data_IF_991349401371
#
_entry.id   IF_991349401371
#
_cell.length_a   1.000
_cell.length_b   1.000
_cell.length_c   1.000
_cell.angle_alpha   90.00
_cell.angle_beta   90.00
_cell.angle_gamma   90.00
#
_symmetry.space_group_name_H-M   'P 1'
#
loop_
_entity.id
_entity.type
_entity.pdbx_description
1 polymer ?
#
# COMPACT_ATOMS: atom_id res chain seq x y z
N UNK A 1 -5.33 46.53 0.90
CA UNK A 1 -3.78 45.26 0.90
C UNK A 1 -3.60 44.97 2.29
N UNK A 2 -3.92 44.45 2.64
CA UNK A 2 -3.02 43.79 4.20
C UNK A 2 -1.46 43.78 3.76
N UNK A 3 -0.83 44.57 4.37
CA UNK A 3 0.34 44.52 4.35
C UNK A 3 1.34 43.47 4.78
N UNK A 4 0.72 42.55 5.92
CA UNK A 4 1.05 41.84 7.30
C UNK A 4 0.48 40.17 6.86
N UNK A 5 -0.05 40.10 6.05
CA UNK A 5 -0.14 38.44 6.05
C UNK A 5 0.39 38.08 4.90
N UNK A 6 0.88 36.57 4.77
CA UNK A 6 1.27 35.61 4.15
C UNK A 6 0.49 34.57 4.13
N UNK A 7 0.20 34.28 3.06
CA UNK A 7 -0.75 33.02 2.30
C UNK A 7 -0.14 32.06 1.95
N UNK A 8 0.34 30.76 2.84
CA UNK A 8 0.87 30.07 2.37
C UNK A 8 -0.50 28.12 2.10
N UNK A 9 -0.99 28.04 0.67
CA UNK A 9 -1.80 26.81 0.63
C UNK A 9 -0.81 25.48 0.34
N UNK A 10 -1.32 24.61 0.83
CA UNK A 10 -0.90 23.14 0.34
C UNK A 10 -1.99 22.79 0.05
N UNK A 11 -1.60 21.81 -1.30
CA UNK A 11 -2.34 20.77 -2.14
C UNK A 11 -1.59 19.61 -2.29
N UNK A 12 -2.20 18.50 -2.37
CA UNK A 12 -1.72 16.84 -2.99
C UNK A 12 -1.82 16.63 -4.48
N UNK A 13 -2.78 18.01 -5.07
CA UNK A 13 -2.99 17.85 -6.43
C UNK A 13 -3.26 19.35 -6.80
N UNK A 14 -2.10 19.65 -7.70
CA UNK A 14 -2.43 21.24 -8.33
C UNK A 14 -3.54 21.21 -9.12
N UNK A 15 -3.79 19.79 -10.31
CA UNK A 15 -4.79 20.17 -11.07
C UNK A 15 -6.29 20.35 -10.10
N UNK A 16 -6.70 19.68 -8.83
CA UNK A 16 -7.94 20.65 -8.70
C UNK A 16 -8.04 22.17 -8.01
N UNK A 17 -7.00 22.83 -8.08
CA UNK A 17 -6.51 24.34 -7.44
C UNK A 17 -7.31 24.90 -8.84
N UNK A 18 -8.17 26.06 -8.62
CA UNK A 18 -8.80 26.75 -9.95
C UNK A 18 -7.69 27.91 -10.37
N UNK A 19 -7.41 27.82 -11.67
CA UNK A 19 -6.90 28.29 -12.87
C UNK A 19 -6.68 30.21 -12.25
N UNK A 20 -7.21 30.44 -11.38
CA UNK A 20 -6.95 32.10 -11.30
C UNK A 20 -5.96 32.11 -9.96
N UNK A 21 -6.32 31.38 -8.95
CA UNK A 21 -5.18 31.00 -7.86
C UNK A 21 -3.94 30.36 -8.82
N UNK A 22 -3.98 29.17 -9.09
CA UNK A 22 -2.20 29.00 -10.01
C UNK A 22 -1.64 29.93 -10.45
N UNK A 23 -2.06 31.18 -11.63
CA UNK A 23 -1.71 31.98 -11.93
C UNK A 23 -1.26 33.47 -10.93
N UNK A 24 -1.71 33.18 -10.03
CA UNK A 24 -1.03 34.36 -9.18
C UNK A 24 -0.29 33.93 -7.95
N UNK A 25 -0.13 32.69 -8.05
CA UNK A 25 0.69 32.33 -6.43
C UNK A 25 2.08 31.60 -7.52
N UNK A 26 3.27 31.96 -7.04
CA UNK A 26 4.60 30.90 -7.27
C UNK A 26 4.17 29.60 -6.91
N UNK A 27 4.12 28.53 -7.35
CA UNK A 27 4.03 26.96 -7.07
C UNK A 27 5.20 26.21 -6.62
N UNK A 28 6.11 25.97 -5.69
CA UNK A 28 6.84 24.66 -5.34
C UNK A 28 6.36 23.29 -4.81
N UNK A 29 7.08 22.63 -5.50
CA UNK A 29 6.83 21.45 -5.86
C UNK A 29 7.59 20.59 -4.54
N UNK A 30 7.08 19.59 -3.60
CA UNK A 30 7.91 19.09 -3.05
C UNK A 30 7.84 17.43 -3.27
N UNK A 31 8.98 16.80 -4.24
CA UNK A 31 8.81 15.75 -4.04
C UNK A 31 8.87 14.26 -3.40
N UNK A 32 8.46 13.08 -3.04
CA UNK A 32 9.01 12.26 -1.95
C UNK A 32 10.57 12.05 -1.96
N UNK A 33 10.89 11.72 -0.94
CA UNK A 33 12.60 11.57 -0.72
C UNK A 33 12.70 10.65 -1.61
N UNK A 34 14.07 10.29 -2.29
CA UNK A 34 14.34 8.91 -2.99
C UNK A 34 14.61 7.98 -1.78
N UNK A 35 14.61 6.37 -1.92
CA UNK A 35 14.96 5.81 -1.06
C UNK A 35 15.95 5.98 0.06
N UNK A 36 17.17 5.84 -0.82
CA UNK A 36 18.34 6.31 0.22
C UNK A 36 18.25 6.98 1.40
N UNK A 37 17.42 8.04 0.95
CA UNK A 37 17.08 9.00 1.96
C UNK A 37 16.07 8.97 2.84
N UNK A 38 15.14 8.08 2.54
CA UNK A 38 13.82 7.35 3.35
C UNK A 38 14.67 6.41 4.54
N UNK A 39 15.52 5.97 3.78
CA UNK A 39 16.14 4.46 4.38
C UNK A 39 17.07 5.18 6.06
N UNK A 40 17.60 6.30 5.40
CA UNK A 40 18.53 7.01 6.26
C UNK A 40 17.80 7.84 7.38
N UNK A 41 16.28 8.35 7.12
CA UNK A 41 15.65 8.82 8.19
C UNK A 41 14.97 7.62 9.34
N UNK A 42 14.53 6.66 8.44
CA UNK A 42 14.22 5.45 9.26
C UNK A 42 15.15 5.12 10.22
N UNK A 43 16.48 5.34 9.88
CA UNK A 43 17.69 4.17 10.66
C UNK A 43 17.87 5.06 11.47
N UNK A 44 17.77 6.45 11.68
CA UNK A 44 18.34 7.59 12.70
C UNK A 44 17.49 7.62 13.36
N UNK A 45 15.89 7.16 13.22
CA UNK A 45 14.77 7.33 14.00
C UNK A 45 14.93 5.64 15.02
N UNK A 46 15.19 4.83 14.47
CA UNK A 46 15.50 3.56 14.70
C UNK A 46 16.78 3.93 16.18
N UNK A 47 17.26 4.90 15.99
CA UNK A 47 18.31 5.04 17.28
C UNK A 47 18.17 5.61 17.97
N UNK A 48 17.01 6.71 17.68
CA UNK A 48 16.76 7.83 18.64
C UNK A 48 15.73 7.53 19.59
N UNK A 49 15.14 6.58 19.15
CA UNK A 49 13.61 6.13 19.51
C UNK A 49 13.93 4.76 20.59
N UNK A 50 15.92 4.06 19.85
CA UNK A 50 15.52 3.16 20.92
C UNK A 50 15.19 1.73 20.22
N UNK A 51 14.70 1.73 19.22
CA UNK A 51 14.05 1.11 19.02
C UNK A 51 15.27 -0.02 18.42
N UNK A 52 14.67 -1.55 18.20
CA UNK A 52 15.63 -2.56 18.37
C UNK A 52 16.54 -2.96 16.86
N UNK A 53 17.80 -2.73 16.86
CA UNK A 53 18.65 -2.68 15.66
C UNK A 53 18.21 -3.27 14.31
N UNK A 54 18.00 -4.51 14.79
CA UNK A 54 17.54 -5.72 13.79
C UNK A 54 16.01 -4.73 12.79
N UNK A 55 15.29 -3.80 13.38
CA UNK A 55 14.63 -3.73 12.65
C UNK A 55 14.90 -3.09 11.29
N UNK A 56 16.31 -2.21 11.34
CA UNK A 56 17.09 -1.88 10.14
C UNK A 56 16.95 -2.39 9.21
N UNK A 57 17.17 -3.92 9.08
CA UNK A 57 17.13 -4.91 8.21
C UNK A 57 15.79 -5.05 7.21
N UNK A 58 14.49 -4.42 7.66
CA UNK A 58 13.03 -4.32 7.24
C UNK A 58 12.84 -2.97 6.86
N UNK A 59 13.72 -2.08 7.14
CA UNK A 59 13.51 -0.92 6.65
C UNK A 59 13.16 -0.59 5.01
N UNK A 60 14.14 -1.52 4.25
CA UNK A 60 13.60 -1.70 2.54
C UNK A 60 12.31 -1.66 2.05
N UNK A 61 12.14 -2.57 2.64
CA UNK A 61 10.81 -3.79 2.68
C UNK A 61 9.94 -2.75 3.23
N UNK A 62 9.74 -1.80 4.26
CA UNK A 62 8.67 -1.50 5.40
C UNK A 62 8.44 -0.07 3.68
N UNK A 63 9.47 0.24 3.60
CA UNK A 63 9.52 1.74 2.06
C UNK A 63 8.76 1.68 1.01
N UNK A 64 9.08 -0.16 0.33
CA UNK A 64 8.43 -0.41 -0.59
C UNK A 64 7.04 -0.84 -0.17
N UNK A 65 6.59 -1.62 0.71
CA UNK A 65 4.98 -1.74 1.33
C UNK A 65 4.40 -0.30 1.08
N UNK A 66 4.77 0.89 2.07
CA UNK A 66 4.49 1.85 2.10
C UNK A 66 4.74 3.02 0.78
N UNK A 67 5.32 2.69 -0.42
CA UNK A 67 5.50 3.67 -1.55
C UNK A 67 6.14 4.48 -1.21
N UNK A 68 7.11 4.89 -0.07
CA UNK A 68 7.52 5.66 0.11
C UNK A 68 6.98 6.73 1.33
N UNK A 69 6.19 6.58 1.62
CA UNK A 69 5.16 7.10 2.64
C UNK A 69 5.84 7.11 3.87
N UNK A 70 6.28 7.82 4.49
CA UNK A 70 7.31 7.98 5.91
C UNK A 70 6.11 7.90 6.82
N UNK A 71 5.47 8.46 6.81
CA UNK A 71 4.27 8.55 7.86
C UNK A 71 3.42 7.48 8.21
N UNK A 72 3.44 6.55 7.01
CA UNK A 72 3.03 5.58 6.68
C UNK A 72 3.86 4.28 7.77
N UNK A 73 5.05 4.45 7.21
CA UNK A 73 6.17 3.78 7.59
C UNK A 73 6.27 3.95 9.14
N UNK A 74 6.47 5.09 9.70
CA UNK A 74 6.17 5.53 11.37
C UNK A 74 5.31 4.81 11.92
N UNK A 75 4.11 5.35 11.43
CA UNK A 75 2.94 4.29 11.99
C UNK A 75 3.23 2.51 12.37
N UNK A 76 3.67 2.40 11.55
CA UNK A 76 3.79 0.62 11.46
C UNK A 76 4.43 0.30 12.34
N UNK A 77 5.81 1.19 12.40
CA UNK A 77 6.85 1.37 13.34
C UNK A 77 6.46 1.32 14.72
N UNK A 78 5.52 1.97 15.13
CA UNK A 78 4.48 2.68 16.04
C UNK A 78 3.82 1.74 17.22
N UNK A 79 3.04 0.44 15.70
CA UNK A 79 2.04 -0.25 16.35
C UNK A 79 3.30 -1.79 16.78
N UNK A 80 4.28 -1.89 16.26
CA UNK A 80 4.82 -3.15 16.87
C UNK A 80 5.85 -3.31 17.91
N UNK A 81 5.79 -3.88 18.53
CA UNK A 81 6.40 -3.82 20.10
C UNK A 81 7.88 -3.86 20.26
N UNK A 82 8.34 -2.89 20.85
CA UNK A 82 9.72 -2.98 20.70
C UNK A 82 10.66 -3.88 21.46
N UNK A 83 10.27 -4.33 21.84
CA UNK A 83 10.70 -5.56 22.61
C UNK A 83 11.01 -6.82 21.89
N UNK A 84 10.34 -6.55 21.22
CA UNK A 84 10.32 -7.61 19.94
C UNK A 84 11.19 -7.25 18.32
N UNK A 85 12.19 -7.71 18.63
CA UNK A 85 13.38 -7.65 17.59
C UNK A 85 12.94 -7.76 16.25
N UNK A 86 12.12 -8.86 16.34
CA UNK A 86 11.38 -9.46 14.89
C UNK A 86 9.93 -9.02 14.45
N UNK A 87 9.42 -8.14 15.47
CA UNK A 87 8.28 -7.45 15.40
C UNK A 87 7.82 -6.71 13.83
N UNK A 88 8.78 -5.89 13.66
CA UNK A 88 8.94 -5.08 12.04
C UNK A 88 8.82 -5.99 11.08
N UNK A 89 9.54 -6.87 11.02
CA UNK A 89 10.12 -7.58 10.17
C UNK A 89 8.64 -8.42 9.56
N UNK A 90 7.99 -9.35 11.04
CA UNK A 90 6.93 -10.26 10.90
C UNK A 90 5.58 -9.32 10.45
N UNK A 91 5.71 -8.22 10.58
CA UNK A 91 4.49 -7.03 10.27
C UNK A 91 4.63 -6.75 8.71
N UNK A 92 5.80 -7.18 8.83
CA UNK A 92 5.92 -6.13 6.97
C UNK A 92 5.65 -7.57 6.01
N UNK A 93 6.37 -8.23 5.77
CA UNK A 93 5.89 -9.72 5.45
C UNK A 93 4.67 -10.41 5.91
N UNK A 94 4.02 -10.27 7.08
CA UNK A 94 3.07 -10.98 6.91
C UNK A 94 1.72 -10.61 6.04
N UNK A 95 1.78 -8.94 5.81
CA UNK A 95 0.45 -8.78 4.67
C UNK A 95 0.82 -9.29 3.38
N UNK A 96 2.27 -9.49 2.80
CA UNK A 96 2.67 -10.02 1.79
C UNK A 96 2.52 -11.68 1.41
N UNK A 97 2.80 -12.54 2.67
CA UNK A 97 2.45 -13.72 2.67
C UNK A 97 0.87 -14.21 2.66
N UNK A 98 0.01 -13.27 3.39
CA UNK A 98 -1.59 -13.32 3.24
C UNK A 98 -1.75 -13.20 1.97
N UNK A 99 -1.34 -12.29 0.74
CA UNK A 99 -1.64 -11.65 0.34
C UNK A 99 -1.38 -12.48 -1.72
N UNK A 100 -0.04 -13.14 -1.64
CA UNK A 100 0.26 -14.46 -1.85
C UNK A 100 -0.77 -15.29 -1.66
N UNK A 101 -1.14 -15.61 -0.55
CA UNK A 101 -2.22 -17.00 -0.14
C UNK A 101 -3.08 -17.24 -1.00
N UNK A 102 -3.72 -15.53 -0.99
CA UNK A 102 -5.25 -15.17 -1.35
C UNK A 102 -4.69 -15.10 -3.23
N UNK A 103 -3.98 -14.84 -3.56
CA UNK A 103 -3.78 -14.76 -4.88
C UNK A 103 -3.55 -15.85 -5.62
N UNK A 104 -2.88 -17.34 -4.90
CA UNK A 104 -2.55 -18.71 -5.34
C UNK A 104 -4.11 -19.13 -5.10
N UNK A 105 -5.06 -19.25 -4.11
CA UNK A 105 -6.29 -19.72 -3.91
C UNK A 105 -7.16 -19.16 -5.06
N UNK A 106 -7.35 -18.37 -5.40
CA UNK A 106 -7.93 -17.10 -6.75
C UNK A 106 -7.55 -18.12 -8.13
N UNK A 107 -6.10 -18.12 -7.50
CA UNK A 107 -5.48 -18.67 -8.86
C UNK A 107 -5.67 -20.29 -9.17
N UNK A 108 -6.11 -21.06 -8.16
CA UNK A 108 -6.35 -22.53 -8.00
C UNK A 108 -7.55 -22.73 -8.25
N UNK A 109 -8.18 -21.40 -8.32
CA UNK A 109 -9.89 -21.48 -8.40
C UNK A 109 -10.49 -22.31 -7.05
N UNK A 110 -9.47 -22.15 -6.03
CA UNK A 110 -10.32 -22.83 -4.72
C UNK A 110 -11.14 -21.32 -4.55
N UNK A 111 -12.48 -21.08 -4.60
CA UNK A 111 -12.93 -20.25 -3.97
C UNK A 111 -13.77 -20.09 -2.74
N UNK A 112 -14.02 -21.22 -2.51
CA UNK A 112 -14.02 -21.62 -0.88
C UNK A 112 -12.82 -21.35 0.11
N UNK A 113 -11.90 -21.59 -0.22
CA UNK A 113 -10.43 -21.05 0.45
C UNK A 113 -10.51 -19.89 0.43
N UNK A 114 -10.24 -19.33 -0.86
CA UNK A 114 -9.84 -18.00 -1.11
C UNK A 114 -10.90 -16.81 -0.29
N UNK A 115 -12.36 -17.24 -0.09
CA UNK A 115 -12.78 -16.37 0.79
C UNK A 115 -12.86 -16.51 2.44
N UNK A 116 -12.18 -17.42 2.66
CA UNK A 116 -11.87 -18.69 3.41
C UNK A 116 -10.18 -17.10 4.41
N UNK A 117 -9.40 -17.44 3.51
CA UNK A 117 -7.68 -16.12 3.87
C UNK A 117 -8.79 -14.46 3.55
N UNK A 118 -9.63 -14.69 3.07
CA UNK A 118 -10.31 -13.16 3.04
C UNK A 118 -10.63 -12.42 3.97
N UNK A 119 -11.52 -13.47 4.74
CA UNK A 119 -11.90 -13.14 6.00
C UNK A 119 -10.74 -13.23 7.03
N UNK A 120 -9.53 -14.25 7.11
CA UNK A 120 -8.25 -13.74 8.04
C UNK A 120 -7.93 -12.26 7.84
N UNK A 121 -7.27 -12.02 6.41
CA UNK A 121 -6.78 -10.30 6.28
C UNK A 121 -7.61 -9.34 6.44
N UNK A 122 -9.10 -9.36 6.47
CA UNK A 122 -9.70 -8.76 7.24
C UNK A 122 -9.87 -8.27 8.44
N UNK A 123 -9.18 -9.60 9.50
CA UNK A 123 -9.60 -9.51 10.56
C UNK A 123 -8.30 -9.04 11.35
N UNK A 124 -6.81 -9.21 10.15
CA UNK A 124 -5.99 -8.67 10.73
C UNK A 124 -5.82 -7.03 10.68
N UNK A 125 -7.35 -6.60 10.30
CA UNK A 125 -6.88 -5.27 10.02
C UNK A 125 -5.89 -4.69 8.94
N UNK A 126 -6.41 -5.01 7.84
CA UNK A 126 -5.38 -4.79 6.55
C UNK A 126 -6.18 -4.06 5.86
N UNK A 127 -5.62 -2.78 5.33
CA UNK A 127 -6.53 -1.80 4.49
C UNK A 127 -6.65 -2.27 3.05
N UNK A 128 -7.34 -0.90 2.74
CA UNK A 128 -8.26 -1.80 1.45
C UNK A 128 -6.73 -1.35 0.32
N UNK A 129 -6.67 -0.49 0.16
CA UNK A 129 -4.85 0.33 -0.33
C UNK A 129 -3.75 -1.43 -0.21
N UNK A 130 -3.35 -1.18 1.12
CA UNK A 130 -2.67 -2.46 1.44
C UNK A 130 -3.10 -4.23 0.34
N UNK A 131 -4.60 -4.40 0.69
CA UNK A 131 -4.98 -5.55 0.00
C UNK A 131 -4.82 -5.17 -1.49
N UNK A 132 -5.37 -4.31 -1.99
CA UNK A 132 -4.81 -4.37 -3.85
C UNK A 132 -3.30 -3.99 -4.10
N UNK A 133 -2.79 -3.36 -3.44
CA UNK A 133 -0.86 -3.33 -3.86
C UNK A 133 -0.53 -4.84 -3.54
N UNK A 134 -1.00 -5.49 -2.67
CA UNK A 134 -0.10 -6.61 -2.03
C UNK A 134 -1.06 -7.80 -2.97
N UNK A 135 -2.19 -7.89 -3.52
CA UNK A 135 -2.33 -8.22 -4.86
C UNK A 135 -1.77 -8.08 -6.24
N UNK A 136 -2.00 -6.57 -6.05
CA UNK A 136 -1.10 -6.63 -7.40
C UNK A 136 0.38 -7.07 -7.68
N UNK A 137 0.69 -7.06 -6.19
CA UNK A 137 2.54 -7.62 -6.39
C UNK A 137 2.63 -9.20 -6.26
N UNK A 138 1.56 -9.44 -6.16
CA UNK A 138 1.54 -11.41 -6.28
C UNK A 138 1.88 -11.38 -7.43
N UNK A 139 0.43 -10.96 -8.57
CA UNK A 139 0.19 -11.08 -9.71
C UNK A 139 2.23 -10.61 -10.77
N UNK A 140 2.74 -9.46 -10.77
CA UNK A 140 3.23 -9.17 -10.85
C UNK A 140 4.76 -10.75 -10.29
N UNK A 141 5.21 -10.81 -9.17
CA UNK A 141 5.73 -11.57 -9.24
C UNK A 141 5.30 -13.06 -9.87
N UNK A 142 4.63 -13.41 -9.91
CA UNK A 142 3.91 -14.91 -11.04
C UNK A 142 4.40 -14.49 -12.05
N UNK A 143 3.93 -13.32 -13.13
CA UNK A 143 4.59 -13.10 -13.96
C UNK A 143 5.92 -12.97 -14.30
N UNK A 144 6.68 -12.41 -13.38
CA UNK A 144 7.71 -12.30 -13.45
C UNK A 144 8.83 -13.72 -13.38
N UNK A 145 8.14 -14.50 -12.60
CA UNK A 145 8.52 -16.42 -12.32
C UNK A 145 8.22 -16.91 -13.72
N UNK A 146 7.13 -16.25 -14.48
CA UNK A 146 6.60 -17.19 -15.56
C UNK A 146 5.73 -18.41 -15.50
N UNK A 147 4.48 -18.10 -13.90
CA UNK A 147 3.64 -18.79 -13.72
C UNK A 147 2.97 -18.63 -14.80
N UNK A 148 2.62 -17.10 -14.85
CA UNK A 148 1.70 -16.94 -15.57
C UNK A 148 1.71 -15.73 -16.93
N UNK A 149 0.75 -15.99 -18.27
CA UNK A 149 1.27 -15.21 -19.58
C UNK A 149 0.95 -13.93 -19.16
N UNK A 150 1.46 -12.81 -20.03
CA UNK A 150 0.94 -11.58 -20.00
C UNK A 150 -0.47 -11.42 -19.95
N UNK A 151 -1.26 -11.95 -20.72
CA UNK A 151 -2.88 -11.79 -21.35
C UNK A 151 -3.75 -11.95 -19.24
N UNK A 152 -3.25 -13.00 -19.01
CA UNK A 152 -3.82 -13.17 -17.42
C UNK A 152 -3.22 -11.91 -16.21
N UNK A 153 -2.34 -11.58 -16.71
CA UNK A 153 -1.63 -11.08 -15.82
C UNK A 153 -2.35 -9.31 -16.28
N UNK A 154 -2.20 -9.20 -17.25
CA UNK A 154 -3.23 -7.65 -17.37
C UNK A 154 -4.49 -7.65 -16.94
N UNK A 155 -5.22 -8.66 -17.51
CA UNK A 155 -6.58 -8.84 -16.91
C UNK A 155 -6.76 -8.88 -15.16
N UNK A 156 -6.07 -9.27 -14.66
CA UNK A 156 -5.71 -9.43 -12.73
C UNK A 156 -5.59 -7.42 -12.90
N UNK A 157 -4.71 -6.91 -13.25
CA UNK A 157 -4.34 -5.43 -13.12
C UNK A 157 -5.23 -4.56 -13.54
N UNK A 158 -5.94 -5.04 -14.67
CA UNK A 158 -7.24 -4.31 -14.86
C UNK A 158 -8.65 -4.12 -14.07
N UNK A 159 -8.48 -5.25 -13.39
CA UNK A 159 -9.73 -5.59 -12.33
C UNK A 159 -9.26 -4.88 -11.00
N UNK A 160 -8.37 -5.20 -10.68
CA UNK A 160 -7.33 -4.10 -9.32
C UNK A 160 -7.15 -3.16 -9.61
N UNK A 161 -7.05 -2.53 -10.71
CA UNK A 161 -6.74 -0.74 -11.17
C UNK A 161 -8.91 0.00 -10.91
N UNK A 162 -9.55 -0.91 -11.53
CA UNK A 162 -10.57 -0.61 -10.82
C UNK A 162 -10.83 -0.25 -9.82
N UNK A 163 -10.58 -1.75 -9.07
CA UNK A 163 -11.27 -1.38 -7.91
C UNK A 163 -10.21 -0.17 -7.22
N UNK A 164 -9.02 0.06 -7.07
CA UNK A 164 -8.43 0.98 -6.60
C UNK A 164 -9.24 2.28 -6.81
N UNK A 165 -9.78 2.56 -8.13
CA UNK A 165 -10.20 3.77 -8.62
C UNK A 165 -11.38 3.77 -7.43
N UNK A 166 -11.96 2.75 -7.25
CA UNK A 166 -13.21 2.78 -6.19
C UNK A 166 -13.43 2.68 -4.83
N UNK A 167 -12.14 2.28 -4.40
CA UNK A 167 -11.42 2.47 -2.75
C UNK A 167 -11.56 4.04 -1.79
N UNK A 168 -11.59 4.45 -2.35
CA UNK A 168 -12.08 5.88 -1.98
C UNK A 168 -13.54 6.33 -1.55
N UNK A 169 -14.21 5.71 -2.24
CA UNK A 169 -15.40 5.79 -2.54
C UNK A 169 -16.40 4.64 -1.87
N UNK A 170 -15.76 3.94 -1.21
CA UNK A 170 -16.22 2.87 -0.91
C UNK A 170 -16.87 2.39 0.58
N UNK A 171 -18.12 2.38 0.78
CA UNK A 171 -18.79 2.87 1.90
C UNK A 171 -19.25 1.65 3.04
N UNK A 172 -18.62 0.51 2.45
CA UNK A 172 -19.11 -0.61 2.79
C UNK A 172 -17.96 -1.41 3.34
N UNK A 173 -18.09 -2.19 4.68
CA UNK A 173 -16.81 -3.04 4.84
C UNK A 173 -16.16 -3.38 3.84
N UNK A 174 -14.98 -3.99 4.65
CA UNK A 174 -13.40 -4.12 3.74
C UNK A 174 -13.09 -5.44 3.56
N UNK A 175 -14.21 -6.68 4.41
CA UNK A 175 -14.67 -7.50 4.01
C UNK A 175 -15.32 -7.99 2.49
N UNK A 176 -16.44 -7.30 2.51
CA UNK A 176 -17.55 -6.78 1.28
C UNK A 176 -16.60 -6.60 -0.10
N UNK A 177 -15.83 -5.60 0.60
CA UNK A 177 -14.31 -5.04 -0.79
C UNK A 177 -13.74 -5.79 -1.36
N UNK A 178 -13.42 -6.97 -0.61
CA UNK A 178 -12.43 -7.83 -0.54
C UNK A 178 -13.24 -8.80 -1.67
N UNK A 179 -14.29 -9.33 -1.06
CA UNK A 179 -15.36 -10.26 -1.46
C UNK A 179 -15.48 -10.24 -3.16
N UNK A 180 -15.43 -8.81 -3.19
CA UNK A 180 -16.42 -8.52 -4.63
C UNK A 180 -15.00 -8.09 -5.79
N UNK A 181 -13.75 -8.00 -5.24
CA UNK A 181 -12.68 -8.08 -6.07
C UNK A 181 -12.47 -9.19 -6.59
N UNK A 182 -12.24 -10.55 -5.38
CA UNK A 182 -12.60 -11.75 -6.21
C UNK A 182 -13.21 -12.49 -6.69
N UNK A 183 -14.50 -11.82 -6.62
CA UNK A 183 -15.66 -12.31 -7.55
C UNK A 183 -15.50 -11.24 -8.68
N UNK A 184 -14.93 -10.12 -8.90
CA UNK A 184 -14.73 -9.73 -10.07
C UNK A 184 -13.50 -10.05 -11.40
N UNK A 185 -12.21 -10.96 -10.05
CA UNK A 185 -11.82 -11.77 -10.57
C UNK A 185 -12.14 -12.97 -10.96
N UNK A 186 -12.76 -13.27 -10.45
CA UNK A 186 -13.45 -14.97 -11.03
C UNK A 186 -14.31 -14.67 -12.24
N UNK A 187 -15.07 -13.59 -12.45
CA UNK A 187 -15.60 -13.36 -13.78
C UNK A 187 -15.48 -12.67 -14.80
N UNK A 188 -13.96 -12.45 -14.74
CA UNK A 188 -12.85 -11.88 -15.73
C UNK A 188 -11.84 -12.40 -16.35
N UNK A 189 -11.53 -13.48 -15.75
CA UNK A 189 -9.77 -13.81 -16.02
C UNK A 189 -10.38 -15.47 -15.81
N UNK A 190 -11.33 -16.04 -15.50
CA UNK A 190 -11.90 -17.19 -16.12
C UNK A 190 -12.58 -17.30 -17.15
#
# INVERSE_FOLDING_TARGET
>A
TCTHVLWILTCTRVARIIAALRSRLPTYTFNGLEVDEAEGFLSQIIEEEGYPSRWADSIPLLITKHKGDLRACLKTMQICDPDDGDALARHTEQTTKEMVMLYNEIHSRDWEEALTVCNYIVDQGTTRDEMIDGLHQAVVESYDSNEIGVSIALRYTLVLGQWAARSANWTVGDLLFLHSIVGDIKARVE
#
